data_IF_414681183564
#
_entry.id   IF_414681183564
#
_cell.length_a   1.000
_cell.length_b   1.000
_cell.length_c   1.000
_cell.angle_alpha   90.00
_cell.angle_beta   90.00
_cell.angle_gamma   90.00
#
_symmetry.space_group_name_H-M   'P 1'
#
loop_
_entity.id
_entity.type
_entity.pdbx_description
1 polymer ?
#
# COMPACT_ATOMS: atom_id res chain seq x y z
N UNK A 1 3.36 -0.49 14.86
CA UNK A 1 3.56 1.14 14.77
C UNK A 1 4.62 1.52 13.72
N UNK A 2 4.79 1.95 13.32
CA UNK A 2 6.10 2.54 12.21
C UNK A 2 6.19 1.31 10.84
N UNK A 3 5.64 0.30 11.33
CA UNK A 3 5.89 -0.79 9.80
C UNK A 3 5.54 0.15 8.32
N UNK A 4 4.46 0.42 8.15
CA UNK A 4 3.69 1.12 7.09
C UNK A 4 4.18 2.31 6.57
N UNK A 5 4.13 3.38 7.88
CA UNK A 5 4.87 4.33 8.18
C UNK A 5 6.54 4.51 7.47
N UNK A 6 7.45 3.35 7.39
CA UNK A 6 8.52 3.47 7.25
C UNK A 6 8.58 2.78 5.77
N UNK A 7 7.43 2.15 5.06
CA UNK A 7 7.34 1.23 3.92
C UNK A 7 7.84 2.09 2.69
N UNK A 8 8.90 1.58 1.76
CA UNK A 8 9.37 2.16 0.33
C UNK A 8 9.14 1.63 -0.78
N UNK A 9 9.36 2.00 -1.70
CA UNK A 9 9.10 1.85 -3.35
C UNK A 9 10.96 1.05 -3.76
N UNK A 10 11.44 0.63 -2.54
CA UNK A 10 12.58 0.04 -3.23
C UNK A 10 12.74 -1.11 -4.01
N UNK A 11 13.39 -1.53 -5.00
CA UNK A 11 13.27 -2.32 -6.05
C UNK A 11 12.23 -2.05 -6.56
N UNK A 12 11.05 -1.22 -6.89
CA UNK A 12 10.31 -0.95 -7.77
C UNK A 12 9.59 -1.87 -7.08
N UNK A 13 9.27 -2.26 -5.68
CA UNK A 13 7.81 -2.46 -5.53
C UNK A 13 7.03 -1.91 -4.90
N UNK A 14 5.78 -2.55 -5.35
CA UNK A 14 4.69 -1.61 -5.04
C UNK A 14 4.15 -1.64 -3.59
N UNK A 15 3.87 -0.51 -2.74
CA UNK A 15 3.27 -0.69 -1.48
C UNK A 15 2.44 -1.59 -1.37
N UNK A 16 2.04 -2.39 -0.15
CA UNK A 16 0.98 -3.30 0.36
C UNK A 16 -0.30 -2.94 0.61
N UNK A 17 -1.15 -3.76 0.19
CA UNK A 17 -2.63 -3.43 0.48
C UNK A 17 -2.94 -3.32 2.26
N UNK A 18 -3.01 -2.29 3.20
CA UNK A 18 -3.88 -2.92 4.43
C UNK A 18 -4.89 -2.88 4.43
N UNK A 19 -5.41 -4.37 5.58
CA UNK A 19 -6.99 -4.47 5.78
C UNK A 19 -7.14 -4.56 7.03
N UNK A 20 -8.27 -3.97 7.50
CA UNK A 20 -8.88 -3.70 8.78
C UNK A 20 -9.81 -4.44 8.89
N UNK A 21 -9.56 -5.60 10.28
CA UNK A 21 -10.79 -6.49 10.34
C UNK A 21 -11.39 -5.87 11.66
N UNK A 22 -12.37 -6.11 11.32
CA UNK A 22 -13.54 -5.66 12.74
C UNK A 22 -14.89 -6.66 12.69
N UNK A 23 -14.42 -7.42 14.16
CA UNK A 23 -15.04 -8.37 14.75
C UNK A 23 -15.32 -9.50 12.79
N UNK A 24 -16.18 -9.94 12.33
CA UNK A 24 -16.02 -11.00 10.93
C UNK A 24 -15.90 -10.44 9.54
N UNK A 25 -15.86 -8.69 9.79
CA UNK A 25 -15.65 -8.11 8.34
C UNK A 25 -14.98 -7.72 8.23
N UNK A 26 -13.86 -8.08 6.92
CA UNK A 26 -12.55 -7.28 6.56
C UNK A 26 -12.67 -6.40 5.47
N UNK A 27 -12.24 -5.55 5.90
CA UNK A 27 -11.99 -4.24 4.62
C UNK A 27 -10.59 -3.39 4.63
N UNK A 28 -10.71 -3.24 2.54
CA UNK A 28 -9.55 -2.60 2.35
C UNK A 28 -9.50 -1.16 3.31
N UNK A 29 -8.42 -0.76 4.19
CA UNK A 29 -8.21 0.35 4.62
C UNK A 29 -7.04 1.21 3.41
N UNK A 30 -6.39 0.49 3.35
CA UNK A 30 -5.58 1.09 2.05
C UNK A 30 -5.26 0.37 0.84
N UNK A 31 -5.27 0.88 -0.29
CA UNK A 31 -5.47 -0.08 -1.78
C UNK A 31 -4.29 -0.35 -2.01
N UNK A 32 -3.42 -1.36 -2.58
CA UNK A 32 -1.92 -2.27 -2.85
C UNK A 32 -1.88 -0.43 -3.75
N UNK A 33 -0.94 -0.14 -3.94
CA UNK A 33 -0.64 0.89 -5.01
C UNK A 33 0.08 -0.35 -6.38
N UNK A 34 0.13 0.09 -7.43
CA UNK A 34 -0.22 -0.37 -9.01
C UNK A 34 1.15 0.13 -9.23
N UNK A 35 1.82 -0.52 -10.88
CA UNK A 35 3.14 0.00 -11.30
C UNK A 35 2.68 1.63 -11.81
N UNK A 36 1.41 1.66 -12.10
CA UNK A 36 1.14 3.51 -12.50
C UNK A 36 1.35 4.61 -11.61
N UNK A 37 1.04 4.35 -10.64
CA UNK A 37 1.40 5.06 -9.18
C UNK A 37 2.85 4.60 -8.76
N UNK A 38 3.15 4.28 -8.77
CA UNK A 38 5.13 4.35 -8.95
C UNK A 38 5.57 5.36 -9.93
N UNK A 39 5.01 5.49 -11.26
CA UNK A 39 5.43 6.20 -12.55
C UNK A 39 4.75 7.47 -12.99
N UNK A 40 3.69 7.70 -11.80
CA UNK A 40 2.71 8.58 -12.26
C UNK A 40 3.51 10.01 -12.09
N UNK A 41 4.60 10.56 -11.43
CA UNK A 41 5.26 11.53 -11.97
C UNK A 41 6.61 11.51 -13.03
N UNK A 42 6.29 10.81 -13.81
CA UNK A 42 7.97 10.49 -14.52
C UNK A 42 6.93 11.49 -16.37
N UNK A 43 5.82 11.85 -16.19
CA UNK A 43 5.01 12.37 -17.75
C UNK A 43 5.33 13.25 -18.01
#
# INVERSE_FOLDING_TARGET
>A
AYGFAMASNYNSRPMPAEILVDGTTARVIRKRQTLDDIIAGEA
#
